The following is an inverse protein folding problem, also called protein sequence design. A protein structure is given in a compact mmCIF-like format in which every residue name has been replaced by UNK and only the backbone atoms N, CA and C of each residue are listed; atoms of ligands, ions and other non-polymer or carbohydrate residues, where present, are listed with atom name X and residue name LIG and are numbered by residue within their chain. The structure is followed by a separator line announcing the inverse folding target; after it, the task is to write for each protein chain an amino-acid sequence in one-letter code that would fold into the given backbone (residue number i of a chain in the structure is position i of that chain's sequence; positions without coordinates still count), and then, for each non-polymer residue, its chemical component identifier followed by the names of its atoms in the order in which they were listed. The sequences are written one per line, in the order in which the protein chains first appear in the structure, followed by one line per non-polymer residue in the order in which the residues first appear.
data_IF_268344742458
#
_entry.id   IF_268344742458
#
_cell.length_a   1.000
_cell.length_b   1.000
_cell.length_c   1.000
_cell.angle_alpha   90.00
_cell.angle_beta   90.00
_cell.angle_gamma   90.00
#
_symmetry.space_group_name_H-M   'P 1'
#
loop_
_entity.id
_entity.type
_entity.pdbx_description
1 polymer ?
#
# COMPACT_ATOMS: atom_id res chain seq x y z
N UNK A 1 -44.88 -16.77 46.25
CA UNK A 1 -43.57 -15.32 45.84
C UNK A 1 -43.02 -14.54 47.13
N UNK A 2 -42.06 -14.81 47.54
CA UNK A 2 -41.17 -15.21 48.48
C UNK A 2 -40.02 -13.90 48.70
N UNK A 3 -40.09 -13.46 49.96
CA UNK A 3 -39.15 -12.45 50.69
C UNK A 3 -38.85 -10.86 49.90
N UNK A 4 -39.00 -10.19 50.84
CA UNK A 4 -38.59 -9.23 51.25
C UNK A 4 -37.42 -9.25 52.46
N UNK A 5 -36.32 -9.30 52.44
CA UNK A 5 -35.69 -9.03 54.16
C UNK A 5 -34.63 -8.25 53.98
N UNK A 6 -34.71 -6.80 53.93
CA UNK A 6 -33.54 -6.08 54.69
C UNK A 6 -32.14 -6.16 55.11
N UNK A 7 -31.61 -5.24 54.79
CA UNK A 7 -29.83 -5.07 54.60
C UNK A 7 -29.28 -3.65 54.72
N UNK A 8 -29.46 -3.73 55.91
CA UNK A 8 -29.22 -2.45 57.01
C UNK A 8 -27.43 -1.85 56.19
N UNK A 9 -27.27 -0.45 56.25
CA UNK A 9 -25.96 -0.16 56.17
C UNK A 9 -25.02 -0.45 57.30
N UNK A 10 -23.90 -0.40 57.16
CA UNK A 10 -22.37 -0.19 57.55
C UNK A 10 -21.39 -0.57 56.65
N UNK A 11 -20.24 0.12 56.54
CA UNK A 11 -19.62 1.52 57.20
C UNK A 11 -18.30 1.09 56.47
N UNK A 12 -17.95 2.79 56.18
CA UNK A 12 -16.48 3.18 55.81
C UNK A 12 -15.49 1.84 56.24
N UNK A 13 -14.67 1.63 55.82
CA UNK A 13 -13.05 1.19 55.69
C UNK A 13 -12.42 0.34 54.63
N UNK A 14 -12.04 0.98 53.52
CA UNK A 14 -10.90 -0.08 52.75
C UNK A 14 -11.38 1.32 50.93
N UNK A 15 -11.68 2.09 50.79
CA UNK A 15 -11.74 3.21 50.07
C UNK A 15 -10.61 3.89 49.16
N UNK A 16 -9.29 3.02 50.24
CA UNK A 16 -7.94 3.84 49.13
C UNK A 16 -6.75 3.28 48.62
N UNK A 17 -7.00 1.96 48.94
CA UNK A 17 -5.90 0.74 48.76
C UNK A 17 -6.36 0.19 46.89
N UNK A 18 -7.35 0.27 46.54
CA UNK A 18 -7.81 -0.62 45.49
C UNK A 18 -7.87 0.32 44.13
N UNK A 19 -7.67 1.99 44.30
CA UNK A 19 -7.87 2.63 43.45
C UNK A 19 -6.34 3.06 42.72
N UNK A 20 -5.34 2.30 43.59
CA UNK A 20 -3.91 2.37 43.10
C UNK A 20 -3.63 1.09 41.85
N UNK A 21 -4.31 0.21 41.89
CA UNK A 21 -4.08 -0.85 41.62
C UNK A 21 -4.79 -0.84 40.07
N UNK A 22 -5.88 0.00 40.09
CA UNK A 22 -6.49 -0.17 39.03
C UNK A 22 -6.14 0.83 38.15
N UNK A 23 -5.74 1.88 38.28
CA UNK A 23 -4.88 2.79 37.34
C UNK A 23 -3.43 2.23 36.78
N UNK A 24 -3.16 1.44 37.39
CA UNK A 24 -1.38 0.53 37.23
C UNK A 24 -2.04 -0.33 35.79
N UNK A 25 -2.72 -0.79 35.66
CA UNK A 25 -3.51 -2.17 35.21
C UNK A 25 -3.70 -1.37 33.62
N UNK A 26 -4.32 0.00 33.61
CA UNK A 26 -5.33 0.48 32.68
C UNK A 26 -3.90 1.27 31.67
N UNK A 27 -2.87 1.62 32.05
CA UNK A 27 -1.62 2.15 31.31
C UNK A 27 -1.02 0.88 30.42
N UNK A 28 -0.78 -0.24 31.15
CA UNK A 28 -0.74 -1.24 30.17
C UNK A 28 -0.89 -1.97 29.15
N UNK A 29 -2.35 -1.58 28.41
CA UNK A 29 -3.11 -2.37 27.83
C UNK A 29 -3.53 -1.43 26.23
N UNK A 30 -2.71 0.18 27.04
CA UNK A 30 -2.41 1.21 25.33
C UNK A 30 -1.79 0.84 25.10
N UNK A 31 -0.43 -0.25 25.04
CA UNK A 31 0.89 -0.20 24.32
C UNK A 31 0.69 -1.54 23.60
N UNK A 32 -0.82 -1.96 23.26
CA UNK A 32 -0.56 -3.08 22.71
C UNK A 32 -2.00 -3.04 21.60
N UNK A 33 -1.88 -1.58 21.44
CA UNK A 33 -2.39 -0.84 20.03
C UNK A 33 -2.11 0.01 19.26
N UNK A 34 -0.97 0.62 19.86
CA UNK A 34 0.20 1.33 19.30
C UNK A 34 0.58 0.71 17.98
N UNK A 35 0.06 0.66 16.74
CA UNK A 35 0.91 -0.12 15.76
C UNK A 35 -0.10 0.85 14.32
N UNK A 36 -0.48 1.67 14.54
CA UNK A 36 -0.86 2.53 13.45
C UNK A 36 0.31 3.08 13.18
N UNK A 37 0.98 2.53 12.04
CA UNK A 37 1.95 3.09 11.18
C UNK A 37 0.89 3.92 10.28
N UNK A 38 1.13 4.99 10.43
CA UNK A 38 0.56 6.40 9.87
C UNK A 38 1.63 6.61 8.76
N UNK A 39 1.31 5.92 7.76
CA UNK A 39 1.79 5.27 6.91
C UNK A 39 0.40 6.89 5.93
N UNK A 40 2.00 7.75 5.37
CA UNK A 40 0.90 9.00 4.92
C UNK A 40 0.02 8.82 3.71
N UNK A 41 -1.10 9.18 3.93
CA UNK A 41 -1.34 9.59 3.01
C UNK A 41 -1.20 10.68 1.64
N UNK A 42 0.55 9.97 1.69
CA UNK A 42 1.57 10.62 0.02
C UNK A 42 0.05 9.92 -0.86
N UNK A 43 0.12 11.34 -1.78
CA UNK A 43 -0.43 11.07 -3.17
C UNK A 43 0.28 9.97 -3.22
N UNK A 44 0.19 8.84 -3.48
CA UNK A 44 1.72 7.80 -3.26
C UNK A 44 2.25 8.08 -4.78
N UNK A 45 3.93 8.24 -4.38
CA UNK A 45 5.02 8.34 -5.47
C UNK A 45 4.52 6.63 -5.75
N UNK A 46 3.56 5.90 -6.98
CA UNK A 46 2.94 5.16 -7.02
C UNK A 46 3.98 3.86 -6.86
N UNK A 47 4.72 3.74 -7.06
CA UNK A 47 6.20 3.44 -6.90
C UNK A 47 7.39 3.92 -5.97
N UNK A 48 8.13 3.37 -4.74
CA UNK A 48 8.88 4.32 -4.55
C UNK A 48 10.29 4.68 -5.04
N UNK A 49 10.98 5.51 -5.04
CA UNK A 49 11.99 6.41 -5.28
C UNK A 49 11.86 6.59 -7.03
N UNK A 50 13.63 6.83 -6.90
CA UNK A 50 13.61 7.20 -8.68
C UNK A 50 13.51 6.18 -9.91
N UNK A 51 12.85 6.12 -10.73
CA UNK A 51 12.66 5.14 -12.21
C UNK A 51 14.26 4.23 -12.33
N UNK A 52 14.56 3.34 -12.13
CA UNK A 52 15.80 2.92 -12.53
C UNK A 52 15.98 2.50 -14.32
N UNK A 53 14.67 2.48 -14.94
CA UNK A 53 14.70 2.61 -16.11
C UNK A 53 13.32 3.87 -16.83
N UNK A 54 13.43 4.48 -17.46
CA UNK A 54 12.43 5.50 -18.21
C UNK A 54 12.12 5.29 -19.48
N UNK A 55 10.99 4.62 -20.05
CA UNK A 55 10.71 4.77 -21.42
C UNK A 55 9.71 5.69 -22.09
N UNK A 56 10.07 6.34 -22.91
CA UNK A 56 9.16 7.58 -23.82
C UNK A 56 8.86 6.98 -24.71
N UNK A 57 7.29 7.41 -25.10
CA UNK A 57 6.66 6.89 -26.19
C UNK A 57 5.21 8.20 -27.00
N UNK A 58 4.91 8.01 -27.70
CA UNK A 58 4.43 9.31 -28.32
C UNK A 58 3.25 9.64 -27.46
N UNK A 59 2.73 9.24 -26.54
CA UNK A 59 1.26 9.33 -25.90
C UNK A 59 1.82 9.43 -24.67
N UNK A 60 2.82 9.52 -24.02
CA UNK A 60 3.40 8.37 -22.31
C UNK A 60 4.71 8.36 -22.39
N UNK A 61 5.25 7.86 -21.27
CA UNK A 61 6.26 6.91 -20.83
C UNK A 61 5.63 5.92 -19.70
N UNK A 62 6.87 5.14 -19.90
CA UNK A 62 7.02 3.62 -18.91
C UNK A 62 7.95 4.04 -17.79
N UNK A 63 7.53 3.77 -16.64
CA UNK A 63 8.75 4.17 -15.34
C UNK A 63 8.53 2.32 -14.51
N UNK A 64 10.02 2.67 -15.04
CA UNK A 64 10.09 1.10 -14.10
C UNK A 64 11.15 1.17 -12.91
N UNK A 65 10.32 0.87 -11.34
CA UNK A 65 11.13 1.38 -10.41
C UNK A 65 11.74 -0.40 -10.30
N UNK A 66 12.75 -0.01 -8.97
CA UNK A 66 13.78 -1.48 -9.01
C UNK A 66 13.90 -1.20 -6.56
N UNK A 67 13.32 -2.49 -5.98
CA UNK A 67 13.54 -2.26 -4.51
C UNK A 67 14.10 -3.33 -4.44
N UNK A 68 15.24 -3.61 -3.24
CA UNK A 68 15.86 -5.21 -2.97
C UNK A 68 14.89 -6.32 -3.29
N UNK A 69 13.51 -6.34 -3.48
CA UNK A 69 12.66 -7.64 -3.40
C UNK A 69 11.71 -7.47 -4.35
N UNK A 70 11.01 -6.24 -4.77
CA UNK A 70 10.53 -6.10 -5.69
C UNK A 70 10.58 -4.97 -7.20
N UNK A 71 10.46 -4.91 -8.06
CA UNK A 71 9.79 -4.29 -9.19
C UNK A 71 8.19 -4.16 -9.33
N UNK A 72 8.42 -2.65 -9.50
CA UNK A 72 7.14 -2.02 -9.59
C UNK A 72 6.98 -0.75 -10.99
N UNK A 73 6.41 -0.89 -11.60
CA UNK A 73 5.61 -0.18 -13.06
C UNK A 73 4.50 0.99 -13.35
N UNK A 74 4.94 1.75 -13.31
CA UNK A 74 3.70 2.41 -14.14
C UNK A 74 3.91 3.46 -15.49
N UNK A 75 2.87 2.79 -15.90
CA UNK A 75 2.20 4.03 -17.71
C UNK A 75 1.68 5.58 -17.00
N UNK A 76 2.48 6.43 -17.62
CA UNK A 76 1.98 7.69 -16.80
C UNK A 76 1.85 7.89 -18.74
N UNK A 77 0.55 9.25 -18.66
CA UNK A 77 0.27 10.00 -19.84
C UNK A 77 0.82 11.32 -20.20
N UNK A 78 1.33 11.43 -21.31
CA UNK A 78 2.24 12.87 -21.73
C UNK A 78 1.43 13.85 -21.63
N UNK A 79 -0.17 13.63 -21.37
CA UNK A 79 -0.89 15.01 -21.49
C UNK A 79 -2.04 13.82 -20.32
N UNK A 80 -1.96 14.64 -18.77
CA UNK A 80 -3.27 14.07 -18.08
C UNK A 80 -4.27 14.67 -18.63
N UNK A 81 -5.47 14.45 -18.15
CA UNK A 81 -7.01 15.06 -18.01
C UNK A 81 -8.07 13.90 -19.20
N UNK A 82 -7.80 13.53 -19.90
CA UNK A 82 -8.61 13.05 -20.66
C UNK A 82 -8.41 11.45 -20.57
N UNK A 83 -9.84 11.07 -20.37
CA UNK A 83 -9.89 9.49 -19.91
C UNK A 83 -9.38 8.69 -21.29
N UNK A 84 -8.38 7.94 -21.20
CA UNK A 84 -7.73 7.24 -22.69
C UNK A 84 -7.51 5.90 -21.47
N UNK A 85 -7.71 4.94 -22.49
CA UNK A 85 -7.43 2.97 -22.31
C UNK A 85 -6.04 3.44 -22.54
N UNK A 86 -5.50 2.68 -21.57
CA UNK A 86 -3.88 2.66 -20.89
C UNK A 86 -3.82 0.92 -20.54
N UNK A 87 -2.76 0.54 -20.89
CA UNK A 87 -2.19 -0.73 -20.05
C UNK A 87 -0.57 -0.78 -19.70
N UNK A 88 -0.66 -1.43 -18.73
CA UNK A 88 0.54 -1.93 -18.04
C UNK A 88 0.86 -3.36 -17.95
N UNK A 89 1.70 -3.89 -18.41
CA UNK A 89 2.13 -5.19 -17.67
C UNK A 89 3.29 -5.51 -17.27
N UNK A 90 4.28 -5.96 -16.69
CA UNK A 90 5.41 -6.84 -15.68
C UNK A 90 4.83 -8.47 -15.78
N UNK A 91 6.15 -8.86 -16.08
CA UNK A 91 6.74 -9.86 -15.77
C UNK A 91 8.00 -10.34 -15.29
N UNK A 92 8.20 -10.98 -14.73
CA UNK A 92 9.29 -10.73 -14.03
C UNK A 92 9.67 -12.68 -14.15
N UNK A 93 11.21 -12.36 -14.77
CA UNK A 93 11.51 -13.95 -15.29
C UNK A 93 11.57 -15.13 -14.84
N UNK A 94 11.06 -16.27 -15.40
CA UNK A 94 10.03 -17.05 -14.59
C UNK A 94 9.06 -16.99 -14.05
N UNK A 95 8.23 -16.24 -14.16
CA UNK A 95 7.11 -16.02 -13.36
C UNK A 95 5.84 -14.97 -14.44
N UNK A 96 4.54 -15.33 -14.27
CA UNK A 96 3.39 -15.08 -15.28
C UNK A 96 3.59 -13.66 -14.93
N UNK A 97 3.11 -12.94 -16.07
CA UNK A 97 2.84 -11.31 -16.35
C UNK A 97 1.73 -10.91 -15.77
N UNK A 98 1.81 -9.72 -15.06
CA UNK A 98 0.84 -9.40 -14.46
C UNK A 98 0.00 -7.95 -15.40
N UNK A 99 -0.95 -7.73 -15.38
CA UNK A 99 -1.61 -6.72 -16.28
C UNK A 99 -2.38 -6.07 -15.94
N UNK A 100 -2.50 -4.64 -15.60
CA UNK A 100 -3.66 -3.69 -15.19
C UNK A 100 -3.88 -2.84 -16.43
N UNK A 101 -5.07 -2.89 -16.97
CA UNK A 101 -5.95 -2.52 -18.09
C UNK A 101 -6.77 -1.91 -17.73
N UNK A 102 -7.48 -0.67 -18.41
CA UNK A 102 -8.79 0.60 -17.97
C UNK A 102 -8.51 1.66 -19.06
N UNK A 103 -9.69 2.54 -18.59
CA UNK A 103 -9.44 3.55 -18.75
C UNK A 103 -8.91 4.90 -17.59
N UNK A 104 -8.17 5.25 -17.62
CA UNK A 104 -7.64 6.38 -17.35
C UNK A 104 -7.14 7.57 -17.87
N UNK A 105 -6.71 8.57 -16.29
CA UNK A 105 -6.69 10.28 -16.89
C UNK A 105 -5.06 10.14 -16.27
N UNK A 106 -4.51 9.57 -15.82
CA UNK A 106 -3.12 9.98 -15.74
C UNK A 106 -2.38 8.86 -15.40
N UNK A 107 -2.13 8.01 -15.29
CA UNK A 107 -1.40 6.60 -15.34
C UNK A 107 -2.07 5.53 -14.90
N UNK A 108 -1.64 4.28 -15.14
CA UNK A 108 -2.26 2.92 -15.06
C UNK A 108 -1.06 2.42 -14.38
N UNK A 109 -1.08 1.38 -13.11
CA UNK A 109 -0.62 1.02 -12.52
C UNK A 109 -0.81 1.61 -11.08
N UNK A 110 -0.69 1.51 -9.85
CA UNK A 110 0.90 0.11 -9.59
C UNK A 110 0.43 -0.97 -10.04
N UNK A 111 1.61 -1.78 -10.78
CA UNK A 111 1.72 -3.19 -10.67
C UNK A 111 3.46 -3.44 -9.91
N UNK A 112 3.02 -3.88 -8.88
CA UNK A 112 4.49 -4.84 -8.14
C UNK A 112 4.31 -6.27 -8.53
N UNK A 113 5.69 -6.48 -8.73
CA UNK A 113 6.03 -8.20 -8.53
C UNK A 113 7.21 -8.18 -7.87
N UNK A 114 7.06 -9.32 -7.19
CA UNK A 114 8.34 -10.02 -6.18
C UNK A 114 9.35 -9.78 -7.79
N UNK A 115 10.65 -9.96 -7.23
CA UNK A 115 11.58 -9.46 -8.39
C UNK A 115 12.96 -10.21 -8.15
N UNK A 116 13.13 -9.54 -6.23
CA UNK A 116 14.27 -9.83 -6.00
C UNK A 116 16.33 -9.67 -7.14
N UNK A 117 16.88 -10.86 -7.36
CA UNK A 117 17.52 -10.92 -8.81
C UNK A 117 17.00 -11.37 -10.25
N UNK A 118 15.72 -11.42 -10.14
CA UNK A 118 15.45 -11.76 -11.31
C UNK A 118 14.97 -10.36 -12.69
N UNK A 119 15.93 -10.86 -13.42
CA UNK A 119 15.07 -9.74 -14.76
C UNK A 119 13.75 -9.34 -14.71
N UNK A 120 12.88 -8.26 -15.26
CA UNK A 120 11.89 -7.95 -15.71
C UNK A 120 11.50 -7.59 -16.85
N UNK A 121 10.72 -7.78 -17.62
CA UNK A 121 9.99 -7.47 -18.78
C UNK A 121 8.89 -7.05 -18.97
N UNK A 122 8.87 -5.49 -19.12
CA UNK A 122 8.12 -4.11 -18.74
C UNK A 122 7.31 -4.12 -20.35
N UNK A 123 5.86 -3.99 -20.38
CA UNK A 123 5.25 -3.51 -21.31
C UNK A 123 3.87 -1.92 -20.78
N UNK A 124 3.50 -1.62 -21.72
CA UNK A 124 2.99 -0.84 -21.45
C UNK A 124 2.51 0.49 -22.28
N UNK A 125 1.16 0.57 -22.34
CA UNK A 125 0.59 1.43 -23.75
C UNK A 125 -0.66 2.47 -23.72
N UNK A 126 -0.29 3.44 -23.67
CA UNK A 126 -1.42 5.03 -23.61
C UNK A 126 -1.92 5.30 -24.75
N UNK A 127 -3.64 5.10 -25.21
CA UNK A 127 -4.31 5.50 -26.21
C UNK A 127 -3.68 4.47 -27.18
N UNK A 128 -3.68 2.86 -27.12
CA UNK A 128 -3.21 2.75 -28.41
C UNK A 128 -1.63 2.47 -28.81
N UNK A 129 -0.49 3.68 -28.44
CA UNK A 129 0.79 3.56 -28.62
C UNK A 129 1.54 3.69 -27.36
N UNK A 130 2.50 2.23 -27.29
CA UNK A 130 3.38 2.01 -26.15
C UNK A 130 4.54 1.94 -26.79
N UNK A 131 5.18 1.11 -25.36
CA UNK A 131 6.39 0.81 -25.60
C UNK A 131 6.68 -0.70 -24.83
N UNK A 132 7.77 -1.39 -25.15
CA UNK A 132 8.16 -2.28 -24.16
C UNK A 132 9.68 -3.04 -24.03
N UNK A 133 9.99 -2.98 -22.99
CA UNK A 133 10.87 -3.40 -22.47
C UNK A 133 11.30 -4.86 -23.24
N UNK A 134 12.98 -5.06 -23.54
CA UNK A 134 13.65 -6.25 -23.29
C UNK A 134 13.17 -6.59 -21.79
N UNK A 135 14.74 -7.76 -21.39
CA UNK A 135 14.45 -8.27 -19.51
C UNK A 135 15.47 -7.22 -18.96
N UNK A 136 14.80 -6.48 -18.52
CA UNK A 136 15.92 -5.20 -17.98
C UNK A 136 15.51 -5.40 -15.87
N UNK A 137 16.74 -4.92 -15.10
CA UNK A 137 16.78 -5.21 -13.82
C UNK A 137 17.48 -6.66 -13.68
N UNK A 138 18.39 -7.06 -14.43
CA UNK A 138 18.83 -8.16 -13.60
C UNK A 138 19.98 -6.70 -12.89
#
# INVERSE_FOLDING_TARGET
MTRGTEGHARGARRGLRRHAVVLALATALALVTGGAVAGSADAASVCAGRPKKTVKFATGELRVYKSRAYACVTAVAAKPGKRRTMSVTIQPRGGLPVTDSGRFTQLAGPLTVHALNRCVRVSGTVDGKGARTGWILC
#
